data_IF_490938452844
#
_entry.id   IF_490938452844
#
_cell.length_a   1.000
_cell.length_b   1.000
_cell.length_c   1.000
_cell.angle_alpha   90.00
_cell.angle_beta   90.00
_cell.angle_gamma   90.00
#
_symmetry.space_group_name_H-M   'P 1'
#
loop_
_entity.id
_entity.type
_entity.pdbx_description
1 polymer ?
#
# COMPACT_ATOMS: atom_id res chain seq x y z
N UNK A 1 24.96 14.61 21.06
CA UNK A 1 24.84 13.80 21.12
C UNK A 1 24.52 13.80 20.30
N UNK A 2 24.66 14.08 20.01
CA UNK A 2 23.23 13.57 19.92
C UNK A 2 22.81 12.91 19.69
N UNK A 3 23.13 12.18 19.61
CA UNK A 3 22.77 11.92 19.22
C UNK A 3 22.23 11.43 19.83
N UNK A 4 21.79 11.56 19.95
CA UNK A 4 20.97 11.46 20.27
C UNK A 4 19.51 11.47 19.44
N UNK A 5 19.77 11.56 19.16
CA UNK A 5 18.72 11.36 18.82
C UNK A 5 18.56 10.30 18.48
N UNK A 6 18.54 9.53 18.08
CA UNK A 6 18.20 8.79 17.94
C UNK A 6 17.75 7.98 19.26
N UNK A 7 17.86 8.10 19.80
CA UNK A 7 17.20 7.41 20.35
C UNK A 7 16.52 8.22 20.91
N UNK A 8 16.48 8.67 20.23
CA UNK A 8 14.82 8.70 19.96
C UNK A 8 14.39 7.97 19.07
N UNK A 9 14.78 6.79 18.68
CA UNK A 9 14.10 6.12 18.48
C UNK A 9 13.89 5.57 19.34
N UNK A 10 13.15 5.67 19.69
CA UNK A 10 12.66 5.25 20.98
C UNK A 10 11.84 4.00 20.01
N UNK A 11 12.71 2.68 20.76
CA UNK A 11 11.96 1.29 20.71
C UNK A 11 10.41 1.62 20.65
N UNK A 12 10.35 0.89 19.70
CA UNK A 12 9.00 0.37 19.47
C UNK A 12 7.88 -0.29 20.17
N UNK A 13 7.32 -0.18 20.96
CA UNK A 13 6.34 -1.33 21.78
C UNK A 13 6.64 -2.56 20.71
N UNK A 14 6.52 -3.74 21.33
CA UNK A 14 6.53 -4.70 20.45
C UNK A 14 5.18 -5.03 19.74
N UNK A 15 4.83 -4.02 19.36
CA UNK A 15 3.48 -4.34 18.84
C UNK A 15 3.28 -4.99 17.62
N UNK A 16 2.53 -5.80 17.28
CA UNK A 16 2.36 -6.89 16.42
C UNK A 16 1.82 -6.37 15.21
N UNK A 17 2.01 -5.22 15.14
CA UNK A 17 1.64 -4.50 14.06
C UNK A 17 2.51 -4.69 12.69
N UNK A 18 2.15 -4.92 11.50
CA UNK A 18 3.43 -4.96 10.00
C UNK A 18 3.25 -3.86 10.01
N UNK A 19 4.44 -3.06 9.60
CA UNK A 19 4.88 -1.80 9.02
C UNK A 19 3.99 -1.12 8.19
N UNK A 20 3.70 0.13 8.14
CA UNK A 20 3.14 0.77 7.40
C UNK A 20 3.54 0.82 6.37
N UNK A 21 3.10 1.00 5.11
CA UNK A 21 3.62 1.62 3.75
C UNK A 21 2.88 1.75 2.80
N UNK A 22 3.21 2.96 1.65
CA UNK A 22 2.82 3.29 0.99
C UNK A 22 3.54 3.02 -0.26
N UNK A 23 2.74 2.41 -1.36
CA UNK A 23 3.33 2.35 -2.94
C UNK A 23 2.44 3.57 -3.92
N UNK A 24 3.69 3.48 -4.80
CA UNK A 24 2.93 4.61 -6.20
C UNK A 24 2.79 3.46 -7.02
N UNK A 25 2.35 4.12 -8.01
CA UNK A 25 1.32 3.11 -9.16
C UNK A 25 2.22 2.27 -9.27
N UNK A 26 3.94 2.60 -9.73
CA UNK A 26 4.61 1.11 -10.58
C UNK A 26 4.68 0.15 -9.63
N UNK A 27 4.76 0.56 -7.75
CA UNK A 27 4.98 -0.51 -7.37
C UNK A 27 3.70 -1.49 -6.71
N UNK A 28 2.38 -0.81 -7.13
CA UNK A 28 1.53 -1.37 -7.20
C UNK A 28 1.37 -2.10 -8.60
N UNK A 29 1.61 -1.88 -9.90
CA UNK A 29 1.43 -2.30 -11.06
C UNK A 29 2.48 -3.84 -10.71
N UNK A 30 3.77 -3.54 -10.15
CA UNK A 30 4.42 -5.05 -10.27
C UNK A 30 3.96 -6.04 -9.15
N UNK A 31 3.05 -5.65 -8.03
CA UNK A 31 2.71 -6.00 -7.52
C UNK A 31 1.57 -7.17 -7.98
N UNK A 32 0.08 -6.32 -8.37
CA UNK A 32 -0.60 -6.98 -9.02
C UNK A 32 -0.64 -7.23 -10.18
N UNK A 33 -0.06 -6.95 -10.77
CA UNK A 33 0.13 -7.39 -12.70
C UNK A 33 -0.59 -7.20 -13.32
N UNK A 34 -1.39 -6.39 -12.92
CA UNK A 34 -2.72 -5.31 -13.99
C UNK A 34 -2.06 -3.90 -14.37
N UNK A 35 -2.21 -3.51 -15.46
CA UNK A 35 -2.01 -2.19 -15.93
C UNK A 35 -2.50 -1.21 -15.59
N UNK A 36 -2.29 -0.10 -15.83
CA UNK A 36 -2.96 1.24 -15.07
C UNK A 36 -4.38 1.28 -15.48
N UNK A 37 -4.56 1.17 -16.88
CA UNK A 37 -5.63 1.26 -16.83
C UNK A 37 -6.81 0.36 -16.32
N UNK A 38 -6.26 -1.09 -16.18
CA UNK A 38 -7.42 -2.06 -15.43
C UNK A 38 -7.30 -1.15 -14.20
N UNK A 39 -6.10 -1.38 -13.30
CA UNK A 39 -6.20 -0.71 -12.17
C UNK A 39 -6.83 0.19 -11.67
N UNK A 40 -7.01 1.05 -12.42
CA UNK A 40 -8.16 2.54 -12.39
C UNK A 40 -9.59 2.39 -12.77
N UNK A 41 -9.46 1.07 -13.95
CA UNK A 41 -10.78 1.22 -14.11
C UNK A 41 -11.81 0.47 -12.56
N UNK A 42 -11.07 -0.93 -12.28
CA UNK A 42 -11.23 -1.70 -11.30
C UNK A 42 -11.39 -0.84 -9.84
N UNK A 43 -10.88 0.37 -9.32
CA UNK A 43 -10.61 1.47 -8.45
C UNK A 43 -12.78 2.25 -9.17
N UNK A 44 -12.81 2.71 -10.08
CA UNK A 44 -14.26 2.72 -10.29
C UNK A 44 -15.17 1.88 -10.56
N UNK A 45 -15.46 0.57 -10.00
CA UNK A 45 -16.05 0.03 -10.09
C UNK A 45 -16.18 -0.58 -8.61
N UNK A 46 -15.19 0.18 -7.85
CA UNK A 46 -15.45 -0.62 -6.40
C UNK A 46 -14.69 -2.01 -6.16
N UNK A 47 -13.77 -2.27 -7.05
CA UNK A 47 -13.24 -3.71 -6.83
C UNK A 47 -11.63 -3.42 -6.73
N UNK A 48 -11.16 -2.74 -6.25
CA UNK A 48 -9.71 -2.57 -5.79
C UNK A 48 -9.52 -1.48 -4.75
N UNK A 49 -8.30 -1.46 -4.00
CA UNK A 49 -8.40 -0.23 -3.35
C UNK A 49 -7.86 0.90 -3.81
N UNK A 50 -8.61 2.25 -2.96
CA UNK A 50 -8.50 3.03 -3.47
C UNK A 50 -7.06 4.13 -2.92
N UNK A 51 -6.98 4.66 -3.93
CA UNK A 51 -5.80 5.57 -3.95
C UNK A 51 -5.72 6.84 -2.94
N UNK A 52 -4.87 7.12 -2.44
CA UNK A 52 -4.59 8.16 -1.30
C UNK A 52 -3.57 9.40 -2.13
N UNK A 53 -4.46 10.30 -2.16
CA UNK A 53 -3.83 11.77 -2.74
C UNK A 53 -2.76 12.30 -1.91
N UNK A 54 -1.44 12.56 -2.06
CA UNK A 54 -0.83 13.34 -0.90
C UNK A 54 -0.48 14.79 -1.66
N UNK A 55 -0.79 14.68 -3.07
CA UNK A 55 -0.74 16.07 -3.54
C UNK A 55 -0.72 15.97 -4.50
N UNK A 56 -0.56 16.65 -5.57
CA UNK A 56 -0.75 17.06 -6.95
C UNK A 56 0.21 16.44 -7.45
N UNK A 57 -0.52 15.04 -8.47
CA UNK A 57 -0.07 14.00 -9.11
C UNK A 57 1.17 13.38 -8.12
N UNK A 58 0.48 12.70 -6.91
CA UNK A 58 0.62 12.01 -6.36
C UNK A 58 0.24 11.41 -5.39
N UNK A 59 -0.73 9.84 -6.04
CA UNK A 59 -1.55 9.13 -5.72
C UNK A 59 -0.27 8.03 -5.13
N UNK A 60 -1.14 7.32 -4.06
CA UNK A 60 -0.14 6.28 -3.15
C UNK A 60 -1.20 5.24 -3.06
N UNK A 61 -1.11 4.09 -2.48
CA UNK A 61 -1.76 2.87 -2.23
C UNK A 61 -1.32 2.46 -1.26
N UNK A 62 -2.07 2.29 -0.18
CA UNK A 62 -1.83 1.44 1.26
C UNK A 62 -1.15 0.09 0.95
N UNK A 63 0.17 -0.16 1.54
CA UNK A 63 0.29 -1.62 1.01
C UNK A 63 -0.42 -2.74 1.79
N UNK A 64 -0.91 -2.22 2.77
CA UNK A 64 -2.02 -3.59 3.66
C UNK A 64 -2.84 -3.71 2.90
N UNK A 65 -3.79 -2.45 2.07
CA UNK A 65 -4.89 -2.97 1.59
C UNK A 65 -4.63 -3.42 0.34
N UNK A 66 -3.17 -3.27 -0.72
CA UNK A 66 -3.16 -3.97 -1.96
C UNK A 66 -2.60 -5.23 -1.22
N UNK A 67 -2.41 -6.00 -0.77
CA UNK A 67 -1.59 -7.36 0.22
C UNK A 67 -3.04 -7.67 0.23
N UNK A 68 -4.23 -7.45 1.05
CA UNK A 68 -5.36 -8.00 1.30
C UNK A 68 -6.00 -8.12 0.08
N UNK A 69 -6.27 -7.44 -0.86
CA UNK A 69 -6.18 -7.77 -2.23
C UNK A 69 -6.30 -8.62 -3.17
N UNK A 70 -4.90 -8.75 -2.75
CA UNK A 70 -4.47 -10.11 -3.20
C UNK A 70 -4.59 -11.31 -2.47
N UNK A 71 -4.41 -11.12 -1.55
CA UNK A 71 -5.68 -12.70 -1.02
C UNK A 71 -6.52 -12.79 -0.88
N UNK A 72 -7.48 -11.76 -1.55
CA UNK A 72 -8.74 -11.95 -1.79
C UNK A 72 -9.27 -12.42 -2.97
N UNK A 73 -8.48 -11.96 -3.78
CA UNK A 73 -8.77 -12.60 -5.11
C UNK A 73 -7.80 -13.91 -5.80
N UNK A 74 -7.14 -14.32 -4.40
CA UNK A 74 -6.16 -15.50 -4.58
C UNK A 74 -7.49 -16.63 -4.21
N UNK A 75 -8.08 -16.15 -3.60
CA UNK A 75 -9.42 -17.61 -3.31
C UNK A 75 -9.94 -17.31 -4.04
N UNK A 76 -10.23 -16.59 -4.89
CA UNK A 76 -11.40 -17.20 -5.89
C UNK A 76 -11.65 -18.10 -7.21
N UNK A 77 -11.69 -19.37 -7.06
CA UNK A 77 -11.85 -19.99 -7.25
C UNK A 77 -12.14 -19.77 -8.76
N UNK A 78 -11.37 -20.44 -9.78
CA UNK A 78 -11.79 -20.27 -11.33
C UNK A 78 -13.08 -21.09 -11.82
#
# INVERSE_FOLDING_TARGET
PHATQDETQTPQPPEVLPPARLLRLPEVIARVGLRRSAIYQRMSEGRFPRSRSLGPKCAVWVEAEIDEWIRAVSRIPN
#
